data_IF_975030345564
#
_entry.id   IF_975030345564
#
_cell.length_a   1.000
_cell.length_b   1.000
_cell.length_c   1.000
_cell.angle_alpha   90.00
_cell.angle_beta   90.00
_cell.angle_gamma   90.00
#
_symmetry.space_group_name_H-M   'P 1'
#
loop_
_entity.id
_entity.type
_entity.pdbx_description
1 polymer ?
#
# COMPACT_ATOMS: atom_id res chain seq x y z
N UNK A 1 -7.58 -28.45 -10.33
CA UNK A 1 -8.85 -27.05 -9.86
C UNK A 1 -9.07 -26.85 -8.65
N UNK A 2 -9.53 -28.26 -7.24
CA UNK A 2 -9.57 -27.74 -6.45
C UNK A 2 -8.68 -27.25 -4.92
N UNK A 3 -7.49 -27.78 -5.68
CA UNK A 3 -6.47 -27.33 -4.64
C UNK A 3 -5.57 -26.23 -5.12
N UNK A 4 -5.68 -25.34 -6.01
CA UNK A 4 -5.79 -24.53 -6.77
C UNK A 4 -6.54 -22.98 -6.01
N UNK A 5 -7.69 -23.23 -6.02
CA UNK A 5 -8.67 -22.78 -5.75
C UNK A 5 -8.83 -22.72 -4.00
N UNK A 6 -8.59 -23.55 -2.92
CA UNK A 6 -7.96 -24.24 -2.10
C UNK A 6 -7.22 -23.52 -1.12
N UNK A 7 -6.18 -23.73 -2.08
CA UNK A 7 -5.03 -22.47 -1.52
C UNK A 7 -4.85 -20.86 -1.92
N UNK A 8 -5.89 -20.24 -3.18
CA UNK A 8 -6.09 -18.84 -3.69
C UNK A 8 -7.28 -18.25 -2.31
N UNK A 9 -8.09 -18.74 -1.78
CA UNK A 9 -8.75 -17.98 -0.66
C UNK A 9 -8.18 -17.70 0.65
N UNK A 10 -7.39 -18.85 1.23
CA UNK A 10 -6.40 -18.31 2.46
C UNK A 10 -5.54 -17.49 1.97
N UNK A 11 -4.93 -17.36 0.85
CA UNK A 11 -3.58 -16.58 0.38
C UNK A 11 -4.58 -15.00 0.14
N UNK A 12 -5.50 -14.65 -0.49
CA UNK A 12 -6.46 -13.80 -0.78
C UNK A 12 -7.04 -12.88 0.35
N UNK A 13 -7.04 -13.53 1.64
CA UNK A 13 -7.82 -13.62 3.12
C UNK A 13 -6.71 -13.46 3.84
N UNK A 14 -5.62 -13.70 3.47
CA UNK A 14 -4.11 -13.30 4.52
C UNK A 14 -3.66 -12.04 4.30
N UNK A 15 -3.62 -11.97 2.27
CA UNK A 15 -3.10 -10.52 2.24
C UNK A 15 -4.29 -9.30 2.45
N UNK A 16 -5.10 -9.46 2.32
CA UNK A 16 -6.26 -8.64 2.41
C UNK A 16 -6.07 -8.13 3.99
N UNK A 17 -6.22 -9.36 4.96
CA UNK A 17 -6.31 -9.05 6.43
C UNK A 17 -5.05 -8.02 6.54
N UNK A 18 -3.80 -8.66 6.19
CA UNK A 18 -2.52 -8.10 6.99
C UNK A 18 -2.81 -5.88 5.78
N UNK A 19 -3.27 -6.04 4.88
CA UNK A 19 -3.85 -4.92 4.64
C UNK A 19 -4.54 -4.27 5.54
N UNK A 20 -5.47 -4.27 5.93
CA UNK A 20 -6.29 -3.98 6.59
C UNK A 20 -5.52 -3.64 8.27
N UNK A 21 -4.95 -4.71 8.55
CA UNK A 21 -4.36 -4.67 10.14
C UNK A 21 -3.32 -3.78 10.20
N UNK A 22 -2.88 -3.77 9.07
CA UNK A 22 -1.39 -2.31 8.68
C UNK A 22 -1.83 -1.42 8.32
N UNK A 23 -3.36 -0.96 8.01
CA UNK A 23 -3.61 0.62 8.18
C UNK A 23 -4.08 0.63 8.84
N UNK A 24 -4.58 -0.49 9.96
CA UNK A 24 -5.58 0.24 11.21
C UNK A 24 -4.47 0.42 12.68
N UNK A 25 -3.57 0.03 12.80
CA UNK A 25 -2.91 -1.05 13.79
C UNK A 25 -0.84 -0.24 13.67
N UNK A 26 -0.82 -0.39 12.21
CA UNK A 26 0.36 0.23 11.68
C UNK A 26 0.24 1.26 11.56
N UNK A 27 -0.20 1.85 10.54
CA UNK A 27 -0.41 3.35 10.38
C UNK A 27 -1.05 4.47 11.62
N UNK A 28 -2.12 3.49 11.74
CA UNK A 28 -3.43 4.08 12.84
C UNK A 28 -2.46 4.37 14.32
N UNK A 29 -2.08 3.33 14.51
CA UNK A 29 -1.50 3.40 16.06
C UNK A 29 -0.13 4.72 15.88
N UNK A 30 0.87 4.67 15.25
CA UNK A 30 1.69 5.65 15.00
C UNK A 30 1.04 6.79 15.04
N UNK A 31 0.37 7.04 14.28
CA UNK A 31 -0.91 8.90 13.73
C UNK A 31 -1.54 9.22 14.92
N UNK A 32 -2.33 7.90 15.74
CA UNK A 32 -2.59 8.54 17.39
C UNK A 32 -1.42 8.75 18.14
N UNK A 33 -0.80 8.06 18.23
CA UNK A 33 0.82 8.07 19.36
C UNK A 33 1.42 9.52 19.04
N UNK A 34 1.30 9.86 17.80
CA UNK A 34 1.74 11.32 17.11
C UNK A 34 1.39 12.27 18.17
N UNK A 35 0.40 12.21 18.42
CA UNK A 35 -0.82 13.29 18.76
C UNK A 35 -0.71 14.86 18.21
N UNK A 36 -0.74 14.75 16.74
CA UNK A 36 -0.72 15.62 15.74
C UNK A 36 0.70 16.18 15.55
N UNK A 37 1.80 15.50 15.80
CA UNK A 37 3.10 16.05 15.77
C UNK A 37 2.88 16.04 14.38
N UNK A 38 3.95 16.69 13.31
CA UNK A 38 3.50 16.57 12.02
C UNK A 38 4.45 15.57 11.61
N UNK A 39 5.97 16.14 12.05
CA UNK A 39 6.92 15.35 11.43
C UNK A 39 7.12 14.03 12.07
N UNK A 40 6.34 13.43 12.77
CA UNK A 40 5.97 11.88 13.12
C UNK A 40 4.64 11.23 12.22
N UNK A 41 3.52 11.92 11.91
CA UNK A 41 2.62 11.87 11.49
C UNK A 41 3.75 11.40 9.75
N UNK A 42 4.30 12.15 9.51
CA UNK A 42 4.67 11.98 8.23
C UNK A 42 5.81 10.79 8.22
N UNK A 43 6.48 10.33 9.52
CA UNK A 43 7.27 9.49 8.83
C UNK A 43 6.33 8.04 8.83
N UNK A 44 5.27 7.89 10.10
CA UNK A 44 4.17 7.08 10.28
C UNK A 44 3.84 6.79 8.58
N UNK A 45 3.04 7.87 8.03
CA UNK A 45 2.59 7.65 6.50
C UNK A 45 3.70 7.21 5.16
N UNK A 46 4.68 7.26 5.81
CA UNK A 46 6.12 6.93 4.69
C UNK A 46 6.09 5.57 4.72
N UNK A 47 6.30 5.52 6.36
CA UNK A 47 6.78 4.03 6.58
C UNK A 47 5.67 2.61 6.48
N UNK A 48 4.02 3.44 5.98
CA UNK A 48 3.25 2.39 5.79
C UNK A 48 3.09 2.65 3.98
N UNK A 49 3.52 3.63 3.39
CA UNK A 49 3.70 3.40 1.69
C UNK A 49 4.40 2.89 1.36
N UNK A 50 5.83 2.68 2.15
CA UNK A 50 6.89 1.68 1.60
C UNK A 50 6.55 0.66 2.26
N UNK A 51 6.00 -0.18 2.95
CA UNK A 51 5.35 -1.61 3.29
C UNK A 51 4.11 -1.95 2.60
N UNK A 52 3.33 -0.99 1.86
CA UNK A 52 2.24 -1.54 0.74
C UNK A 52 3.05 -1.39 -0.38
N UNK A 53 4.09 -0.77 -0.60
CA UNK A 53 4.89 -1.30 -1.21
C UNK A 53 5.82 -2.24 -1.80
N UNK A 54 6.17 -2.56 -0.50
CA UNK A 54 7.43 -4.08 -0.96
C UNK A 54 5.90 -4.66 -0.70
N UNK A 55 4.46 -5.01 -0.36
CA UNK A 55 3.90 -5.99 -0.41
C UNK A 55 3.29 -6.01 -1.76
N UNK A 56 3.15 -4.74 -2.62
CA UNK A 56 2.34 -5.25 -3.88
C UNK A 56 3.36 -5.67 -4.64
N UNK A 57 4.90 -5.41 -4.12
CA UNK A 57 5.90 -5.71 -5.46
C UNK A 57 6.14 -7.47 -5.08
N UNK A 58 5.77 -7.70 -3.81
CA UNK A 58 5.57 -9.38 -3.38
C UNK A 58 4.67 -9.91 -3.87
N UNK A 59 3.25 -9.65 -3.91
CA UNK A 59 1.86 -10.07 -4.74
C UNK A 59 2.24 -9.96 -6.11
N UNK A 60 3.04 -9.08 -7.09
CA UNK A 60 2.77 -9.72 -8.12
C UNK A 60 3.82 -10.30 -8.38
N UNK A 61 5.37 -10.54 -8.19
CA UNK A 61 6.13 -11.86 -8.10
C UNK A 61 5.59 -12.94 -8.03
N UNK A 62 4.24 -13.08 -7.08
CA UNK A 62 3.77 -14.38 -6.85
C UNK A 62 2.69 -15.02 -7.68
N UNK A 63 1.88 -13.70 -8.27
CA UNK A 63 0.92 -13.98 -9.17
C UNK A 63 1.69 -14.06 -10.55
N UNK A 64 3.11 -13.73 -10.97
CA UNK A 64 3.59 -14.69 -12.24
C UNK A 64 4.32 -15.65 -12.35
N UNK A 65 4.82 -16.15 -10.74
CA UNK A 65 4.76 -17.78 -9.94
C UNK A 65 3.42 -18.53 -11.02
N UNK A 66 2.84 -17.99 -9.97
CA UNK A 66 1.19 -18.65 -9.77
C UNK A 66 1.13 -18.82 -11.73
N UNK A 67 0.80 -18.03 -12.54
CA UNK A 67 0.83 -18.15 -14.02
C UNK A 67 1.76 -19.04 -14.67
N UNK A 68 2.67 -18.74 -14.51
CA UNK A 68 3.72 -19.97 -15.19
C UNK A 68 3.55 -21.15 -14.32
N UNK A 69 3.02 -21.63 -13.31
CA UNK A 69 2.29 -23.01 -12.66
C UNK A 69 1.32 -23.49 -13.19
N UNK A 70 0.86 -22.86 -14.02
CA UNK A 70 -0.73 -22.82 -14.56
C UNK A 70 -1.43 -22.86 -13.10
N UNK A 71 -1.77 -22.20 -12.27
CA UNK A 71 -2.20 -22.21 -11.09
C UNK A 71 -3.19 -20.52 -11.54
N UNK A 72 -4.25 -20.92 -12.19
CA UNK A 72 -4.79 -19.87 -12.68
C UNK A 72 -5.58 -18.51 -11.63
N UNK A 73 -6.18 -19.44 -10.55
CA UNK A 73 -7.20 -18.82 -9.65
C UNK A 73 -6.22 -18.46 -8.32
N UNK A 74 -5.17 -18.78 -7.95
CA UNK A 74 -4.30 -18.40 -7.64
C UNK A 74 -3.53 -16.61 -8.11
N UNK A 75 -3.13 -16.69 -9.09
CA UNK A 75 -2.76 -15.60 -10.48
C UNK A 75 -3.59 -14.49 -10.37
N UNK A 76 -5.17 -14.75 -10.37
CA UNK A 76 -6.37 -14.28 -10.28
C UNK A 76 -6.48 -13.35 -9.30
N UNK A 77 -6.33 -14.41 -8.10
CA UNK A 77 -6.20 -13.75 -6.08
C UNK A 77 -5.14 -12.82 -6.21
N UNK A 78 -4.10 -12.81 -6.37
CA UNK A 78 -2.77 -12.35 -6.21
C UNK A 78 -2.80 -10.66 -6.69
N UNK A 79 -3.40 -11.08 -8.10
CA UNK A 79 -4.15 -9.67 -9.18
C UNK A 79 -5.11 -8.38 -8.51
N UNK A 80 -5.97 -9.27 -7.55
CA UNK A 80 -6.71 -8.21 -7.39
C UNK A 80 -6.08 -7.90 -5.63
N UNK A 81 -5.02 -8.76 -5.39
CA UNK A 81 -5.00 -7.75 -3.91
C UNK A 81 -3.57 -6.79 -4.45
N UNK A 82 -3.01 -7.22 -5.32
CA UNK A 82 -2.35 -6.46 -5.73
C UNK A 82 -2.49 -4.82 -6.71
N UNK A 83 -3.94 -4.81 -7.46
CA UNK A 83 -4.98 -3.93 -7.71
C UNK A 83 -5.51 -3.20 -6.73
N UNK A 84 -5.75 -4.04 -5.27
CA UNK A 84 -5.80 -3.28 -4.05
C UNK A 84 -5.02 -2.23 -3.35
N UNK A 85 -3.64 -3.34 -3.76
CA UNK A 85 -2.48 -2.39 -2.79
C UNK A 85 -2.48 -1.28 -3.58
N UNK A 86 -2.13 -1.21 -4.84
CA UNK A 86 -2.05 -0.32 -5.74
C UNK A 86 -3.48 1.24 -5.63
N UNK A 87 -4.18 0.79 -5.16
CA UNK A 87 -5.32 1.62 -5.00
C UNK A 87 -5.20 2.27 -3.68
N UNK A 88 -4.60 1.77 -2.56
CA UNK A 88 -4.01 2.22 -1.49
C UNK A 88 -2.80 2.66 -1.73
N UNK A 89 -1.83 2.68 -2.16
CA UNK A 89 -0.80 3.37 -2.84
C UNK A 89 -1.19 4.57 -3.49
N UNK A 90 -1.86 4.12 -4.36
CA UNK A 90 -1.80 5.14 -5.19
C UNK A 90 -2.77 6.49 -4.12
N UNK A 91 -3.88 6.29 -3.79
CA UNK A 91 -4.69 7.38 -2.93
C UNK A 91 -3.42 7.82 -1.45
N UNK A 92 -2.70 6.74 -0.67
CA UNK A 92 -1.99 7.72 0.01
C UNK A 92 -0.65 8.63 -0.98
N UNK A 93 -0.47 8.13 -1.70
CA UNK A 93 0.86 9.19 -2.49
C UNK A 93 -0.02 10.34 -2.95
N UNK A 94 -1.56 10.43 -3.34
CA UNK A 94 -2.03 11.60 -3.66
C UNK A 94 -1.96 12.43 -3.04
N UNK A 95 -2.72 11.80 -1.61
CA UNK A 95 -3.00 12.40 -0.55
C UNK A 95 -1.46 13.60 -0.32
N UNK A 96 -0.71 12.41 0.59
CA UNK A 96 0.88 13.32 0.42
C UNK A 96 1.39 13.86 -0.07
N UNK A 97 1.44 14.25 -1.52
CA UNK A 97 1.60 15.03 -2.66
C UNK A 97 1.16 16.27 -2.51
N UNK A 98 -0.12 16.29 -2.24
CA UNK A 98 -1.35 17.42 -2.19
C UNK A 98 -0.60 18.32 -0.53
N UNK A 99 -0.64 17.46 0.40
CA UNK A 99 -0.26 17.76 1.48
C UNK A 99 1.09 18.39 1.63
N UNK A 100 2.29 17.69 0.75
CA UNK A 100 3.26 18.56 0.51
C UNK A 100 3.34 19.45 -1.01
N UNK A 101 2.42 20.00 -1.49
CA UNK A 101 2.49 20.59 -2.90
C UNK A 101 3.14 21.98 -2.16
N UNK A 102 3.95 22.55 -2.85
CA UNK A 102 4.00 24.01 -2.81
C UNK A 102 2.95 24.96 -2.91
N UNK A 103 3.31 25.88 -1.93
CA UNK A 103 2.38 26.95 -1.87
C UNK A 103 2.33 27.65 -3.50
N UNK A 104 1.14 27.88 -3.88
CA UNK A 104 0.95 28.00 -5.05
C UNK A 104 1.41 29.51 -5.55
N UNK A 105 1.80 30.35 -4.68
CA UNK A 105 2.47 31.74 -4.38
C UNK A 105 3.74 31.89 -4.15
N UNK A 106 4.44 30.55 -4.00
CA UNK A 106 5.97 30.74 -3.75
C UNK A 106 6.83 30.38 -5.25
N UNK A 107 6.42 31.20 -6.04
CA UNK A 107 7.05 31.26 -7.17
C UNK A 107 8.52 30.78 -7.22
N UNK A 108 9.01 29.80 -7.74
CA UNK A 108 10.61 29.32 -7.45
C UNK A 108 11.79 30.31 -8.19
N UNK A 109 11.24 31.25 -8.23
CA UNK A 109 12.03 32.79 -8.81
C UNK A 109 12.27 33.76 -8.44
N UNK A 110 11.90 33.27 -7.00
CA UNK A 110 12.50 34.95 -6.14
C UNK A 110 12.70 33.98 -4.76
N UNK A 111 13.94 33.97 -4.63
CA UNK A 111 14.62 33.74 -2.93
C UNK A 111 14.50 33.97 -1.65
N UNK A 112 13.16 34.49 -1.43
CA UNK A 112 12.32 35.39 -0.91
C UNK A 112 11.19 34.72 -0.31
N UNK A 113 11.45 33.33 -0.08
CA UNK A 113 10.28 33.00 1.21
C UNK A 113 11.13 32.43 2.00
#
# INVERSE_FOLDING_TARGET
MGADVALAIPLFLLETAWLVLDWMFGLGMEVWAAQGDKAQVDAATLAHINRVWVLLVAVLIVAVLAGLFRAPWTAIAHLLVALLAGLILGATQHQWDTDHAPSPGCIRYSANC
#
